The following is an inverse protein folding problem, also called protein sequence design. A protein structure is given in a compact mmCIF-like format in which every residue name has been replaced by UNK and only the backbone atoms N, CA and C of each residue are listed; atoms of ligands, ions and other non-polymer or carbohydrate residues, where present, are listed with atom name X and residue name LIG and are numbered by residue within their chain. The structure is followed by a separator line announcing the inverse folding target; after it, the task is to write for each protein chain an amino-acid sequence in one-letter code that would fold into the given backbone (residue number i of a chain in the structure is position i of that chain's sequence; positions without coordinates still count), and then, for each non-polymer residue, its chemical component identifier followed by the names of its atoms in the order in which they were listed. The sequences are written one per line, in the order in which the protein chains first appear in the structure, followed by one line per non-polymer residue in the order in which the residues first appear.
data_IF_267887576096
#
_entry.id   IF_267887576096
#
_cell.length_a   1.000
_cell.length_b   1.000
_cell.length_c   1.000
_cell.angle_alpha   90.00
_cell.angle_beta   90.00
_cell.angle_gamma   90.00
#
_symmetry.space_group_name_H-M   'P 1'
#
loop_
_entity.id
_entity.type
_entity.pdbx_description
1 polymer ?
#
# COMPACT_ATOMS: atom_id res chain seq x y z
N UNK A 1 -16.86 -14.55 0.13
CA UNK A 1 -15.49 -14.91 0.24
C UNK A 1 -15.04 -14.07 1.58
N UNK A 2 -13.77 -15.03 2.31
CA UNK A 2 -13.68 -14.43 3.56
C UNK A 2 -12.06 -14.29 3.44
N UNK A 3 -11.34 -12.75 3.42
CA UNK A 3 -9.58 -12.98 3.34
C UNK A 3 -9.51 -12.78 4.73
N UNK A 4 -7.97 -13.18 4.96
CA UNK A 4 -7.46 -13.24 6.32
C UNK A 4 -6.01 -12.14 5.06
N UNK A 5 -5.22 -10.77 6.49
CA UNK A 5 -4.79 -10.84 6.09
C UNK A 5 -3.22 -10.88 7.24
N UNK A 6 -1.66 -11.01 6.59
CA UNK A 6 -0.97 -11.43 7.78
C UNK A 6 0.30 -10.44 7.33
N UNK A 7 1.34 -9.92 7.80
CA UNK A 7 2.60 -9.24 7.78
C UNK A 7 3.58 -10.94 7.84
N UNK A 8 4.27 -10.91 6.73
CA UNK A 8 5.44 -11.83 7.37
C UNK A 8 6.61 -11.43 6.10
N UNK A 9 7.68 -11.85 6.75
CA UNK A 9 8.92 -11.19 5.64
C UNK A 9 9.37 -12.95 5.37
N UNK A 10 9.31 -12.63 4.21
CA UNK A 10 10.17 -13.94 3.12
C UNK A 10 11.15 -14.40 3.83
N UNK A 11 11.30 -15.75 3.74
CA UNK A 11 12.93 -16.46 3.99
C UNK A 11 13.86 -15.95 3.05
N UNK A 12 15.39 -16.25 3.37
CA UNK A 12 16.01 -16.36 2.04
C UNK A 12 15.77 -17.04 1.31
N UNK A 13 15.28 -17.48 1.25
CA UNK A 13 14.49 -19.09 -0.16
C UNK A 13 13.54 -18.68 -0.64
N UNK A 14 12.87 -17.58 -0.15
CA UNK A 14 11.81 -16.91 -0.93
C UNK A 14 10.71 -17.54 -0.93
N UNK A 15 10.52 -18.48 0.30
CA UNK A 15 9.16 -19.42 0.87
C UNK A 15 8.47 -18.51 1.61
N UNK A 16 6.94 -18.57 1.42
CA UNK A 16 6.25 -18.10 1.91
C UNK A 16 5.43 -19.42 3.44
N UNK A 17 5.82 -19.21 4.16
CA UNK A 17 5.15 -20.12 5.36
C UNK A 17 3.86 -19.25 5.85
N UNK A 18 2.96 -20.19 6.14
CA UNK A 18 1.84 -19.84 6.45
C UNK A 18 1.42 -20.03 7.96
N UNK A 19 1.74 -19.12 8.91
CA UNK A 19 1.36 -18.90 10.27
C UNK A 19 0.94 -19.85 10.86
N UNK A 20 1.35 -20.33 12.13
CA UNK A 20 0.53 -21.02 13.08
C UNK A 20 -1.06 -21.14 13.39
N UNK A 21 -1.10 -19.92 13.65
CA UNK A 21 -1.96 -19.27 13.45
C UNK A 21 -3.61 -19.26 13.13
N UNK A 22 -3.58 -18.99 11.36
CA UNK A 22 -3.58 -19.80 10.36
C UNK A 22 -4.30 -20.90 10.02
N UNK A 23 -3.26 -21.45 10.33
CA UNK A 23 -3.51 -23.22 9.99
C UNK A 23 -5.01 -23.53 10.67
N UNK A 24 -5.17 -23.44 11.41
CA UNK A 24 -6.73 -24.31 12.49
C UNK A 24 -7.84 -23.27 11.41
N UNK A 25 -7.72 -21.70 10.77
CA UNK A 25 -8.54 -21.05 10.09
C UNK A 25 -8.92 -21.91 8.78
N UNK A 26 -8.22 -22.36 8.25
CA UNK A 26 -7.68 -22.93 7.05
C UNK A 26 -8.36 -24.34 6.36
N UNK A 27 -9.41 -24.21 6.16
CA UNK A 27 -9.90 -25.82 6.12
C UNK A 27 -9.06 -26.59 5.18
N UNK A 28 -8.67 -27.75 5.42
CA UNK A 28 -7.57 -28.63 4.31
C UNK A 28 -8.35 -29.13 3.24
N UNK A 29 -7.37 -29.07 1.93
CA UNK A 29 -7.91 -29.44 0.98
C UNK A 29 -8.17 -28.74 0.41
N UNK A 30 -8.98 -27.46 0.61
CA UNK A 30 -9.51 -26.48 0.00
C UNK A 30 -8.86 -25.76 -0.66
N UNK A 31 -9.17 -25.32 -1.84
CA UNK A 31 -8.60 -24.24 -3.14
C UNK A 31 -8.72 -23.00 -2.40
N UNK A 32 -7.16 -22.35 -2.14
CA UNK A 32 -6.81 -20.86 -1.87
C UNK A 32 -6.57 -19.87 -3.02
N UNK A 33 -6.65 -18.50 -2.68
CA UNK A 33 -6.38 -17.38 -3.78
C UNK A 33 -5.52 -16.82 -3.09
N UNK A 34 -4.05 -16.65 -2.96
CA UNK A 34 -3.26 -15.89 -2.14
C UNK A 34 -3.28 -14.27 -3.12
N UNK A 35 -2.95 -13.25 -1.83
CA UNK A 35 -2.73 -11.80 -2.75
C UNK A 35 -1.29 -11.56 -1.82
N UNK A 36 -0.46 -10.78 -2.46
CA UNK A 36 1.09 -10.69 -1.96
C UNK A 36 1.43 -9.40 -2.27
N UNK A 37 1.19 -8.84 -1.10
CA UNK A 37 1.45 -7.20 -1.35
C UNK A 37 2.40 -6.89 -0.92
N UNK A 38 3.89 -6.15 -1.78
CA UNK A 38 5.11 -5.53 -1.22
C UNK A 38 5.01 -4.07 -0.68
N UNK A 39 5.50 -3.41 -0.19
CA UNK A 39 5.20 -2.13 0.83
C UNK A 39 5.81 -1.22 -1.03
N UNK A 40 5.14 -0.59 -1.51
CA UNK A 40 5.61 0.33 -2.91
C UNK A 40 6.50 1.47 -2.06
N UNK A 41 7.55 1.01 -2.13
CA UNK A 41 8.82 2.68 -1.80
C UNK A 41 8.99 3.73 -2.40
N UNK A 42 7.76 4.05 -3.40
CA UNK A 42 7.43 4.78 -4.50
C UNK A 42 5.97 5.71 -4.34
N UNK A 43 5.29 5.10 -3.73
CA UNK A 43 4.20 5.33 -3.82
C UNK A 43 3.94 6.61 -2.84
N UNK A 44 4.19 6.78 -1.94
CA UNK A 44 4.42 8.24 -1.17
C UNK A 44 5.26 9.59 -1.86
N UNK A 45 6.14 8.89 -2.40
CA UNK A 45 7.28 9.97 -2.97
C UNK A 45 6.58 10.75 -4.14
N UNK A 46 5.77 9.68 -5.25
CA UNK A 46 4.66 9.72 -6.10
C UNK A 46 3.88 10.81 -6.68
N UNK A 47 2.92 10.51 -5.04
CA UNK A 47 1.72 11.25 -4.08
C UNK A 47 2.34 12.60 -4.30
N UNK A 48 3.52 12.57 -3.34
CA UNK A 48 4.21 14.29 -2.73
C UNK A 48 4.37 14.57 -4.10
N UNK A 49 4.91 13.94 -5.24
CA UNK A 49 5.47 14.91 -6.37
C UNK A 49 4.34 15.40 -7.22
N UNK A 50 2.98 14.26 -7.40
CA UNK A 50 2.03 14.43 -7.48
C UNK A 50 1.42 15.87 -7.34
N UNK A 51 1.17 15.96 -6.03
CA UNK A 51 0.64 16.70 -4.95
C UNK A 51 1.06 18.50 -5.54
N UNK A 52 2.48 18.46 -5.50
CA UNK A 52 3.30 19.46 -5.88
C UNK A 52 2.73 20.16 -7.17
N UNK A 53 2.80 19.53 -7.92
CA UNK A 53 2.57 19.23 -9.53
C UNK A 53 1.02 20.32 -9.33
N UNK A 54 -0.01 19.54 -8.70
CA UNK A 54 -1.24 19.76 -9.12
C UNK A 54 -1.41 21.41 -8.59
N UNK A 55 -0.90 21.25 -7.26
CA UNK A 55 -0.93 22.30 -6.50
C UNK A 55 -0.78 23.53 -6.76
N UNK A 56 0.23 23.56 -7.58
CA UNK A 56 0.91 24.60 -7.78
C UNK A 56 0.28 24.94 -9.08
N UNK A 57 -0.58 24.19 -10.18
CA UNK A 57 -1.20 24.09 -11.64
C UNK A 57 -2.39 25.21 -11.13
N UNK A 58 -2.80 24.49 -9.67
CA UNK A 58 -4.25 25.66 -9.31
C UNK A 58 -4.15 27.20 -8.87
N UNK A 59 -2.76 27.02 -8.25
CA UNK A 59 -2.17 28.68 -7.81
C UNK A 59 -2.72 29.84 -8.96
N UNK A 60 -3.85 30.30 -9.00
CA UNK A 60 -4.04 31.59 -10.11
C UNK A 60 -3.55 32.62 -9.27
N UNK A 61 -2.59 33.53 -10.03
CA UNK A 61 -2.31 35.09 -9.62
C UNK A 61 -3.24 35.96 -9.19
N UNK A 62 -4.82 35.87 -9.32
CA UNK A 62 -6.14 35.85 -8.39
C UNK A 62 -6.01 35.20 -7.11
N UNK A 63 -5.45 34.37 -6.30
CA UNK A 63 -5.03 33.62 -5.26
C UNK A 63 -4.33 34.31 -4.37
N UNK A 64 -3.42 35.20 -4.86
CA UNK A 64 -2.38 35.88 -4.23
C UNK A 64 -2.69 37.02 -3.27
N UNK A 65 -3.56 37.98 -3.47
CA UNK A 65 -4.50 38.67 -2.92
C UNK A 65 -3.86 39.00 -1.57
N UNK A 66 -3.53 37.88 -0.58
CA UNK A 66 -2.73 37.73 0.61
C UNK A 66 -1.50 37.24 0.64
N UNK A 67 -0.76 37.33 -0.58
CA UNK A 67 0.75 36.85 -0.26
C UNK A 67 1.84 38.24 0.22
N UNK A 68 1.18 39.26 0.18
CA UNK A 68 1.93 40.87 -0.07
C UNK A 68 1.67 41.52 1.34
N UNK A 69 0.33 40.80 2.46
CA UNK A 69 0.36 41.67 3.65
C UNK A 69 0.46 40.94 4.90
#
# INVERSE_FOLDING_TARGET
MKAFEFQVTLSKEKTLEVPAEMKSLLPAGSPIRVILLLPDQTENADWARLTAQQFQKGYAEADAVYDNL
#
